data_IF_766656217419
#
_entry.id   IF_766656217419
#
_cell.length_a   1.000
_cell.length_b   1.000
_cell.length_c   1.000
_cell.angle_alpha   90.00
_cell.angle_beta   90.00
_cell.angle_gamma   90.00
#
_symmetry.space_group_name_H-M   'P 1'
#
loop_
_entity.id
_entity.type
_entity.pdbx_description
1 polymer ?
#
# COMPACT_ATOMS: atom_id res chain seq x y z
N UNK A 1 -6.92 8.97 11.91
CA UNK A 1 -6.47 7.60 11.48
C UNK A 1 -6.76 6.73 12.26
N UNK A 2 -6.50 6.30 13.45
CA UNK A 2 -6.76 5.31 13.78
C UNK A 2 -7.75 4.52 14.44
N UNK A 3 -9.03 5.43 14.02
CA UNK A 3 -10.01 4.66 13.79
C UNK A 3 -10.45 4.02 12.77
N UNK A 4 -10.22 4.61 11.76
CA UNK A 4 -10.19 3.89 10.50
C UNK A 4 -9.01 2.77 10.04
N UNK A 5 -8.32 2.37 11.06
CA UNK A 5 -7.21 1.31 11.35
C UNK A 5 -5.91 1.71 9.97
N UNK A 6 -5.86 3.36 9.67
CA UNK A 6 -4.81 3.91 8.92
C UNK A 6 -3.38 4.07 9.64
N UNK A 7 -2.65 3.88 9.30
CA UNK A 7 -0.89 4.40 9.62
C UNK A 7 -0.56 5.00 9.36
N UNK A 8 0.20 6.48 9.22
CA UNK A 8 1.11 7.13 8.79
C UNK A 8 2.23 6.67 9.04
N UNK A 9 3.23 6.21 7.92
CA UNK A 9 4.83 6.09 7.90
C UNK A 9 5.29 7.40 7.77
N UNK A 10 6.03 8.52 8.25
CA UNK A 10 6.37 9.24 8.00
C UNK A 10 7.89 9.25 7.60
N UNK A 11 8.33 8.20 7.80
CA UNK A 11 9.96 8.25 7.04
C UNK A 11 9.26 7.69 5.88
N UNK A 12 9.17 6.94 5.09
CA UNK A 12 8.91 7.01 3.54
C UNK A 12 7.59 8.11 3.21
N UNK A 13 7.03 8.61 3.87
CA UNK A 13 5.55 9.33 3.92
C UNK A 13 4.77 8.35 3.14
N UNK A 14 4.26 7.24 3.56
CA UNK A 14 3.04 6.40 2.92
C UNK A 14 1.66 6.72 3.98
N UNK A 15 0.82 5.94 3.29
CA UNK A 15 -0.59 5.99 4.32
C UNK A 15 -1.02 4.52 3.89
N UNK A 16 -0.91 3.34 5.25
CA UNK A 16 -0.73 1.77 5.08
C UNK A 16 -2.09 1.62 5.46
N UNK A 17 -3.02 0.95 4.94
CA UNK A 17 -3.89 -0.26 5.99
C UNK A 17 -3.42 -1.00 6.72
N UNK A 18 -3.92 -0.85 8.50
CA UNK A 18 -3.36 -1.72 9.08
C UNK A 18 -4.59 -2.54 9.97
N UNK A 19 -5.81 -2.62 9.14
CA UNK A 19 -6.62 -3.94 8.95
C UNK A 19 -6.28 -5.46 8.99
N UNK A 20 -6.94 -6.45 9.91
CA UNK A 20 -5.99 -7.52 10.25
C UNK A 20 -6.02 -8.09 8.31
N UNK A 21 -5.10 -8.69 8.22
CA UNK A 21 -4.62 -9.22 6.46
C UNK A 21 -4.07 -8.71 5.67
N UNK A 22 -4.25 -6.60 6.17
CA UNK A 22 -4.60 -5.80 5.01
C UNK A 22 -3.15 -6.04 4.55
N UNK A 23 -2.46 -4.61 5.36
CA UNK A 23 -1.17 -4.48 5.09
C UNK A 23 -0.53 -3.60 3.49
N UNK A 24 -1.63 -2.66 3.19
CA UNK A 24 -1.28 -1.88 2.15
C UNK A 24 -1.10 -1.10 1.90
N UNK A 25 0.10 -0.46 0.95
CA UNK A 25 0.15 1.21 1.08
C UNK A 25 -0.64 1.74 0.15
N UNK A 26 -1.54 2.73 0.61
CA UNK A 26 -2.54 3.42 0.08
C UNK A 26 -1.98 4.54 -1.04
N UNK A 27 -2.56 5.04 -2.55
CA UNK A 27 -2.49 6.51 -2.38
C UNK A 27 -3.93 7.04 -2.06
N UNK A 28 -3.19 8.57 -1.57
CA UNK A 28 -3.93 9.52 -1.11
C UNK A 28 -4.80 10.08 -2.46
N UNK A 29 -4.50 10.11 -3.33
CA UNK A 29 -4.99 10.27 -5.12
C UNK A 29 -6.65 10.13 -5.14
N UNK A 30 -7.09 10.10 -6.04
CA UNK A 30 -8.74 10.07 -6.16
C UNK A 30 -9.06 9.08 -5.49
N UNK A 31 -8.91 9.72 -3.98
CA UNK A 31 -9.76 9.09 -2.80
C UNK A 31 -9.92 7.43 -2.93
N UNK A 32 -8.52 7.47 -3.30
CA UNK A 32 -8.51 5.22 -3.48
C UNK A 32 -8.48 4.86 -1.84
N UNK A 33 -7.78 5.87 -0.89
CA UNK A 33 -7.99 5.66 0.64
C UNK A 33 -9.87 5.18 1.19
N UNK A 34 -10.23 6.21 0.19
CA UNK A 34 -11.77 5.95 0.98
C UNK A 34 -12.36 4.78 0.51
N UNK A 35 -12.19 4.12 -1.30
CA UNK A 35 -12.55 3.31 -1.80
C UNK A 35 -12.30 1.78 -1.26
N UNK A 36 -10.41 2.07 -1.01
CA UNK A 36 -9.86 1.03 -0.57
C UNK A 36 -10.99 0.21 1.21
N UNK A 37 -11.26 1.37 1.83
CA UNK A 37 -11.97 1.12 3.03
C UNK A 37 -13.22 0.93 3.01
N UNK A 38 -13.47 1.22 1.92
CA UNK A 38 -15.08 0.77 1.50
C UNK A 38 -15.54 -0.37 0.79
N UNK A 39 -14.43 -0.87 -0.19
CA UNK A 39 -14.71 -1.94 -0.86
C UNK A 39 -14.02 -3.09 -0.37
N UNK A 40 -12.84 -2.95 0.41
CA UNK A 40 -12.07 -3.83 0.77
C UNK A 40 -12.68 -3.99 2.45
N UNK A 41 -12.96 -3.45 3.39
CA UNK A 41 -13.39 -3.18 4.52
C UNK A 41 -14.49 -3.33 5.08
N UNK A 42 -15.73 -2.61 3.92
CA UNK A 42 -17.08 -2.52 3.93
C UNK A 42 -16.95 -1.27 5.00
N UNK A 43 -16.41 -0.32 5.17
CA UNK A 43 -16.88 0.80 6.01
C UNK A 43 -17.39 1.47 5.73
N UNK A 44 -18.30 1.46 6.52
CA UNK A 44 -19.50 2.73 6.22
C UNK A 44 -19.61 4.10 5.54
N UNK A 45 -20.10 4.89 4.47
CA UNK A 45 -19.52 6.13 4.44
C UNK A 45 -19.32 7.13 5.25
N UNK A 46 -20.21 7.50 6.20
CA UNK A 46 -19.97 7.92 7.69
C UNK A 46 -19.18 8.15 8.40
N UNK A 47 -18.39 7.14 8.54
CA UNK A 47 -16.95 6.73 9.18
C UNK A 47 -16.00 7.16 8.14
N UNK A 48 -15.81 7.15 7.25
CA UNK A 48 -14.73 7.66 6.32
C UNK A 48 -15.23 9.02 5.12
N UNK A 49 -15.82 9.68 5.39
CA UNK A 49 -16.77 11.17 5.13
C UNK A 49 -15.55 12.16 5.59
N UNK A 50 -14.84 13.18 4.92
CA UNK A 50 -13.73 13.95 5.12
C UNK A 50 -12.75 13.62 5.39
N UNK A 51 -12.68 12.31 5.18
CA UNK A 51 -11.18 11.35 4.98
C UNK A 51 -10.16 12.03 3.59
N UNK A 52 -10.52 11.89 2.71
CA UNK A 52 -9.75 12.43 1.23
C UNK A 52 -9.45 13.92 1.68
N UNK A 53 -10.39 14.63 2.16
CA UNK A 53 -9.78 16.21 2.48
C UNK A 53 -8.54 15.85 3.63
N UNK A 54 -8.84 15.45 4.45
CA UNK A 54 -8.14 15.65 5.79
C UNK A 54 -6.80 15.30 5.85
N UNK A 55 -6.44 14.01 4.46
CA UNK A 55 -5.42 13.37 4.09
C UNK A 55 -4.70 14.37 3.23
N UNK A 56 -5.03 15.18 2.42
CA UNK A 56 -4.77 16.08 1.42
C UNK A 56 -4.63 17.18 1.66
N UNK A 57 -5.08 17.68 2.94
CA UNK A 57 -4.85 19.40 3.35
C UNK A 57 -4.88 19.48 4.71
N UNK A 58 -5.19 18.58 5.83
CA UNK A 58 -5.40 18.65 7.33
C UNK A 58 -4.08 17.91 7.94
N UNK A 59 -3.80 16.76 7.08
CA UNK A 59 -3.10 16.40 7.65
C UNK A 59 -1.51 16.63 7.61
N UNK A 60 -0.52 16.43 8.60
CA UNK A 60 0.39 17.24 8.15
C UNK A 60 1.66 16.40 7.93
N UNK A 61 2.02 15.22 7.48
CA UNK A 61 2.75 14.45 6.42
C UNK A 61 2.09 14.80 5.05
N UNK A 62 3.13 15.13 3.88
CA UNK A 62 2.95 14.74 2.94
C UNK A 62 2.78 13.58 2.13
N UNK A 63 1.88 12.87 1.90
CA UNK A 63 2.13 11.24 1.80
C UNK A 63 2.54 11.39 0.14
N UNK A 64 3.06 10.49 -0.18
CA UNK A 64 3.29 9.85 -1.85
C UNK A 64 2.78 8.84 -2.18
N UNK A 65 2.81 8.09 -3.12
CA UNK A 65 2.16 7.58 -4.30
C UNK A 65 3.35 6.40 -3.73
N UNK A 66 2.37 4.95 -3.67
CA UNK A 66 2.86 3.61 -2.99
C UNK A 66 4.04 3.15 -4.61
N UNK A 67 3.22 3.80 -5.49
CA UNK A 67 4.37 3.32 -7.09
C UNK A 67 5.28 3.78 -7.07
N UNK A 68 5.70 5.51 -6.59
CA UNK A 68 6.92 5.91 -6.76
C UNK A 68 7.91 5.88 -6.25
N UNK A 69 7.38 4.94 -5.19
CA UNK A 69 8.66 5.11 -3.94
C UNK A 69 9.29 3.22 -4.07
N UNK A 70 10.67 3.70 -4.31
CA UNK A 70 11.77 2.19 -4.36
C UNK A 70 10.86 1.40 -3.31
N UNK A 71 11.22 0.11 -4.21
CA UNK A 71 11.42 -1.32 -3.00
C UNK A 71 12.26 -1.17 -1.72
N UNK A 72 11.82 -2.09 -0.92
CA UNK A 72 13.17 -1.45 0.33
C UNK A 72 14.21 -2.52 -0.07
N UNK A 73 15.27 -2.59 0.31
CA UNK A 73 16.41 -3.23 -0.01
C UNK A 73 16.30 -4.74 0.73
N UNK A 74 16.42 -5.72 -0.20
CA UNK A 74 16.61 -7.17 0.48
C UNK A 74 17.55 -7.44 1.67
N UNK A 75 17.03 -8.24 2.64
CA UNK A 75 16.97 -8.07 3.69
C UNK A 75 16.98 -7.04 4.80
N UNK A 76 15.88 -5.58 4.36
CA UNK A 76 15.91 -5.31 5.46
C UNK A 76 14.43 -5.62 6.41
N UNK A 77 14.59 -5.03 7.91
CA UNK A 77 13.62 -5.78 8.31
C UNK A 77 12.43 -5.51 8.00
N UNK A 78 11.52 -6.62 7.97
CA UNK A 78 9.99 -6.08 7.59
C UNK A 78 9.24 -5.20 8.39
N UNK A 79 8.84 -4.45 7.51
CA UNK A 79 7.66 -3.31 8.24
C UNK A 79 6.73 -3.58 8.53
N UNK A 80 6.33 -3.50 10.13
CA UNK A 80 5.60 -4.09 11.36
C UNK A 80 4.15 -4.06 10.21
N UNK A 81 3.62 -3.18 9.58
CA UNK A 81 2.70 -2.60 9.05
C UNK A 81 2.12 -3.20 7.69
N UNK A 82 3.48 -3.26 6.72
CA UNK A 82 2.79 -4.24 5.28
C UNK A 82 3.07 -5.94 5.95
N UNK A 83 2.23 -5.91 4.93
CA UNK A 83 1.74 -7.45 4.47
C UNK A 83 3.03 -8.45 3.66
N UNK A 84 3.47 -9.28 3.99
CA UNK A 84 4.40 -10.09 3.45
C UNK A 84 3.91 -10.73 2.84
N UNK A 85 3.70 -11.42 1.32
CA UNK A 85 3.61 -12.06 0.79
C UNK A 85 4.53 -13.27 0.09
N UNK A 86 4.43 -14.48 0.15
CA UNK A 86 5.05 -15.24 -1.23
C UNK A 86 4.93 -14.55 -2.57
N UNK A 87 5.90 -14.98 -3.23
CA UNK A 87 5.93 -14.52 -4.53
C UNK A 87 7.16 -14.69 -5.52
N UNK A 88 7.24 -14.70 -6.15
CA UNK A 88 8.47 -15.00 -7.46
C UNK A 88 9.25 -13.43 -7.78
N UNK A 89 10.58 -14.02 -7.98
CA UNK A 89 11.31 -13.08 -8.21
C UNK A 89 12.37 -13.64 -9.80
N UNK A 90 12.53 -12.70 -10.48
CA UNK A 90 13.46 -13.57 -11.89
C UNK A 90 15.19 -13.44 -11.46
N UNK A 91 16.07 -14.32 -11.77
CA UNK A 91 16.92 -14.05 -11.09
C UNK A 91 18.13 -13.13 -12.21
N UNK A 92 17.29 -13.18 -13.27
CA UNK A 92 18.70 -12.20 -14.25
C UNK A 92 17.84 -10.65 -14.34
N UNK A 93 17.08 -10.48 -13.30
CA UNK A 93 16.55 -8.94 -13.61
C UNK A 93 16.08 -8.48 -11.81
N UNK A 94 15.68 -7.54 -11.92
CA UNK A 94 14.94 -7.22 -10.42
C UNK A 94 13.70 -7.21 -10.71
N UNK A 95 13.07 -7.75 -11.42
CA UNK A 95 11.56 -7.94 -11.74
C UNK A 95 10.80 -8.92 -10.24
N UNK A 96 9.81 -8.40 -10.12
CA UNK A 96 8.91 -9.36 -8.74
C UNK A 96 8.06 -9.21 -9.18
N UNK A 97 7.15 -10.34 -8.97
CA UNK A 97 5.34 -10.29 -8.43
C UNK A 97 5.17 -11.30 -7.88
N UNK A 98 4.06 -11.20 -7.31
CA UNK A 98 3.30 -11.96 -6.75
C UNK A 98 2.45 -12.87 -7.53
N UNK A 99 2.32 -12.29 -8.80
CA UNK A 99 1.24 -12.78 -9.70
C UNK A 99 2.25 -14.29 -10.29
N UNK A 100 1.92 -15.38 -10.21
CA UNK A 100 2.48 -16.47 -10.89
C UNK A 100 2.06 -16.53 -12.71
N UNK A 101 1.33 -15.94 -13.09
CA UNK A 101 1.00 -15.25 -14.65
C UNK A 101 1.93 -15.04 -15.24
N UNK A 102 2.03 -13.63 -14.57
CA UNK A 102 2.60 -12.59 -14.80
C UNK A 102 4.27 -13.10 -15.00
N UNK A 103 4.85 -13.84 -13.41
CA UNK A 103 6.24 -14.15 -13.88
C UNK A 103 6.30 -15.51 -15.13
N UNK A 104 5.20 -16.15 -15.14
CA UNK A 104 5.59 -16.95 -16.19
C UNK A 104 5.80 -15.78 -17.46
N UNK A 105 5.23 -15.16 -17.81
CA UNK A 105 5.10 -14.33 -18.91
C UNK A 105 6.23 -13.30 -19.17
N UNK A 106 7.08 -13.22 -18.02
CA UNK A 106 8.20 -12.61 -17.89
C UNK A 106 9.08 -13.45 -17.79
N UNK A 107 9.34 -14.62 -17.55
CA UNK A 107 10.65 -15.64 -17.66
C UNK A 107 10.55 -16.21 -19.12
N UNK A 108 9.46 -16.02 -20.15
CA UNK A 108 9.49 -16.48 -21.44
C UNK A 108 9.83 -15.80 -22.19
N UNK A 109 10.05 -14.15 -21.86
CA UNK A 109 10.21 -13.44 -22.48
C UNK A 109 12.21 -12.46 -22.91
N UNK A 110 12.59 -13.19 -21.38
CA UNK A 110 13.74 -13.24 -20.95
C UNK A 110 14.35 -14.49 -21.69
#
# INVERSE_FOLDING_TARGET
LSTLQLYADDTERLLICCHSECGFALSVARSQATSHLRDKHHIPKELRDGLTHYLRHGHPCSFRNPTEVAPRDDGSPVHRMLRIYDGFACRECPYRTINYAEYSRHASKE
#
